data_IF_837047050392
#
_entry.id   IF_837047050392
#
_cell.length_a   1.000
_cell.length_b   1.000
_cell.length_c   1.000
_cell.angle_alpha   90.00
_cell.angle_beta   90.00
_cell.angle_gamma   90.00
#
_symmetry.space_group_name_H-M   'P 1'
#
loop_
_entity.id
_entity.type
_entity.pdbx_description
1 polymer ?
#
# COMPACT_ATOMS: atom_id res chain seq x y z
N UNK A 1 1.48 44.86 27.26
CA UNK A 1 1.73 44.81 26.13
C UNK A 1 2.31 43.52 25.20
N UNK A 2 1.49 41.97 25.00
CA UNK A 2 1.98 41.05 24.56
C UNK A 2 2.58 41.11 23.19
N UNK A 3 3.72 41.12 23.40
CA UNK A 3 4.42 41.57 22.09
C UNK A 3 4.77 39.66 20.92
N UNK A 4 3.17 40.16 20.33
CA UNK A 4 2.82 39.21 19.29
C UNK A 4 4.54 38.55 18.49
N UNK A 5 5.09 37.82 18.86
CA UNK A 5 6.38 37.52 17.90
C UNK A 5 6.06 37.07 16.50
N UNK A 6 5.84 38.23 15.30
CA UNK A 6 6.47 37.47 14.49
C UNK A 6 6.75 35.91 14.18
N UNK A 7 6.29 35.27 13.63
CA UNK A 7 6.87 34.15 13.20
C UNK A 7 7.56 34.35 11.59
N UNK A 8 9.27 34.78 12.18
CA UNK A 8 9.71 34.94 11.22
C UNK A 8 9.77 33.86 10.17
N UNK A 9 9.67 34.05 8.97
CA UNK A 9 9.64 33.34 7.62
C UNK A 9 10.93 33.05 7.23
N UNK A 10 11.45 31.89 7.88
CA UNK A 10 12.88 31.31 7.74
C UNK A 10 13.09 31.36 6.18
N UNK A 11 13.89 32.15 5.54
CA UNK A 11 14.22 32.13 4.32
C UNK A 11 14.10 30.98 3.43
N UNK A 12 14.45 30.24 2.04
CA UNK A 12 13.96 29.25 1.73
C UNK A 12 15.49 28.89 1.36
N UNK A 13 16.25 29.72 1.51
CA UNK A 13 18.34 29.62 1.66
C UNK A 13 18.28 28.94 2.73
N UNK A 14 17.82 28.84 3.83
CA UNK A 14 17.78 28.41 5.05
C UNK A 14 17.91 27.24 5.38
N UNK A 15 17.12 26.33 4.14
CA UNK A 15 16.18 25.16 4.07
C UNK A 15 17.34 23.97 3.50
N UNK A 16 17.77 23.21 4.58
CA UNK A 16 18.77 21.98 4.35
C UNK A 16 17.71 20.76 3.05
N UNK A 17 18.22 20.27 1.83
CA UNK A 17 17.60 19.29 0.91
C UNK A 17 18.00 18.07 1.86
N UNK A 18 17.11 17.16 2.19
CA UNK A 18 16.96 15.86 2.87
C UNK A 18 16.34 14.68 1.43
N UNK A 19 17.54 13.66 0.99
CA UNK A 19 16.90 12.12 0.11
C UNK A 19 16.25 11.93 1.00
N UNK A 20 15.08 10.91 0.72
CA UNK A 20 13.66 10.25 1.27
C UNK A 20 13.98 8.82 0.99
N UNK A 21 14.79 7.93 1.55
CA UNK A 21 15.05 6.72 0.85
C UNK A 21 13.63 5.70 1.56
N UNK A 22 13.75 4.46 0.57
CA UNK A 22 12.24 3.85 0.41
C UNK A 22 13.11 2.79 1.87
N UNK A 23 12.56 1.96 2.32
CA UNK A 23 12.53 1.19 3.23
C UNK A 23 13.13 -0.02 2.33
N UNK A 24 14.32 -0.92 2.91
CA UNK A 24 15.11 -1.79 2.53
C UNK A 24 14.52 -3.11 1.81
N UNK A 25 13.19 -3.11 2.04
CA UNK A 25 12.38 -4.35 1.03
C UNK A 25 11.71 -3.96 -0.24
N UNK A 26 12.50 -2.53 -0.90
CA UNK A 26 12.32 -1.97 -2.00
C UNK A 26 13.56 -1.50 -2.71
N UNK A 27 14.45 -2.00 -1.86
CA UNK A 27 16.18 -1.90 -2.36
C UNK A 27 16.43 -0.46 -2.21
N UNK A 28 16.00 0.49 -1.11
CA UNK A 28 16.56 1.48 -0.49
C UNK A 28 16.71 2.48 -1.54
N UNK A 29 15.45 2.96 -2.51
CA UNK A 29 15.63 3.84 -3.75
C UNK A 29 15.34 5.10 -3.49
N UNK A 30 15.94 6.00 -4.38
CA UNK A 30 15.55 7.10 -3.76
C UNK A 30 14.17 7.89 -4.33
N UNK A 31 13.27 7.86 -3.48
CA UNK A 31 12.07 8.56 -3.90
C UNK A 31 11.53 10.04 -3.76
N UNK A 32 12.71 10.35 -3.72
CA UNK A 32 12.68 11.92 -3.76
C UNK A 32 13.38 13.21 -3.05
N UNK A 33 13.18 14.05 -2.44
CA UNK A 33 13.89 15.37 -1.80
C UNK A 33 12.67 15.81 -1.52
N UNK A 34 13.12 16.58 0.36
CA UNK A 34 12.27 17.06 0.56
C UNK A 34 13.50 18.14 1.23
N UNK A 35 12.99 19.93 1.18
CA UNK A 35 13.69 20.82 2.35
C UNK A 35 13.06 20.80 3.55
N UNK A 36 13.81 20.75 4.45
CA UNK A 36 13.60 21.33 6.32
C UNK A 36 14.35 21.80 6.38
N UNK A 37 13.94 22.57 7.42
CA UNK A 37 14.82 24.04 8.30
C UNK A 37 15.49 23.32 9.21
N UNK A 38 14.78 22.45 10.04
CA UNK A 38 15.27 21.84 11.02
C UNK A 38 15.11 20.42 10.76
N UNK A 39 15.91 19.55 10.77
CA UNK A 39 15.96 17.73 10.88
C UNK A 39 14.58 16.88 11.78
N UNK A 40 14.66 17.39 12.52
CA UNK A 40 13.27 17.16 13.62
C UNK A 40 11.77 17.76 13.06
N UNK A 41 11.57 17.95 11.77
CA UNK A 41 9.99 18.61 11.25
C UNK A 41 9.82 17.03 10.36
N UNK A 42 11.02 16.24 9.56
CA UNK A 42 10.74 15.47 9.08
C UNK A 42 9.98 14.37 9.00
N UNK A 43 10.26 13.86 10.54
CA UNK A 43 9.38 12.57 10.69
C UNK A 43 8.01 12.63 11.23
N UNK A 44 7.44 12.00 10.47
CA UNK A 44 5.54 12.12 10.37
C UNK A 44 5.37 12.11 8.74
N UNK A 45 6.34 13.10 7.95
CA UNK A 45 5.55 13.25 6.94
C UNK A 45 5.21 12.15 5.84
N UNK A 46 4.42 12.04 5.17
CA UNK A 46 3.84 11.22 3.78
C UNK A 46 4.32 11.33 2.57
N UNK A 47 5.15 10.62 2.17
CA UNK A 47 5.19 10.75 0.75
C UNK A 47 4.65 9.92 -0.26
N UNK A 48 4.07 9.95 -1.58
CA UNK A 48 3.52 9.08 -2.75
C UNK A 48 4.62 8.72 -3.31
N UNK A 49 4.58 7.49 -3.90
CA UNK A 49 5.23 7.01 -4.83
C UNK A 49 4.68 6.31 -5.78
N UNK A 50 4.92 5.95 -7.38
CA UNK A 50 4.59 5.05 -7.75
C UNK A 50 5.48 3.50 -7.72
N UNK A 51 4.42 2.54 -8.04
CA UNK A 51 5.90 1.13 -7.78
C UNK A 51 6.54 0.98 -9.41
N UNK A 52 6.06 1.38 -9.95
CA UNK A 52 6.66 2.15 -11.70
C UNK A 52 7.69 2.47 -11.65
N UNK A 53 7.59 4.01 -10.77
CA UNK A 53 9.20 4.55 -10.29
C UNK A 53 10.14 3.66 -9.79
N UNK A 54 9.67 3.14 -8.60
CA UNK A 54 10.52 2.09 -7.86
C UNK A 54 11.16 0.69 -8.80
N UNK A 55 10.82 0.53 -9.51
CA UNK A 55 10.69 -0.80 -10.20
C UNK A 55 11.39 -0.10 -11.91
N UNK A 56 10.86 0.54 -11.95
CA UNK A 56 11.15 1.37 -13.14
C UNK A 56 10.26 0.40 -14.86
N UNK A 57 9.12 -0.24 -14.10
CA UNK A 57 8.45 -0.84 -14.78
C UNK A 57 6.75 -0.21 -15.16
N UNK A 58 6.65 0.35 -16.20
CA UNK A 58 5.20 1.33 -16.80
C UNK A 58 3.92 0.38 -16.30
N UNK A 59 4.00 -0.97 -16.62
CA UNK A 59 2.89 -1.76 -16.73
C UNK A 59 2.17 -1.37 -14.61
N UNK A 60 2.75 -0.82 -13.88
CA UNK A 60 2.65 -0.85 -12.61
C UNK A 60 2.11 0.40 -12.03
N UNK A 61 2.33 1.57 -13.18
CA UNK A 61 2.41 2.89 -12.86
C UNK A 61 1.18 2.96 -12.01
N UNK A 62 0.14 2.09 -11.96
CA UNK A 62 -1.14 2.60 -11.50
C UNK A 62 -1.21 2.36 -9.57
N UNK A 63 -0.39 1.38 -9.43
CA UNK A 63 0.25 1.38 -8.07
C UNK A 63 0.42 2.82 -7.06
N UNK A 64 -0.13 3.08 -6.30
CA UNK A 64 0.61 4.57 -5.42
C UNK A 64 1.02 3.52 -4.07
N UNK A 65 2.37 3.96 -3.76
CA UNK A 65 2.37 3.42 -2.36
C UNK A 65 2.95 4.49 -1.41
N UNK A 66 2.56 4.83 -0.27
CA UNK A 66 2.73 5.88 0.95
C UNK A 66 3.78 5.38 1.69
N UNK A 67 4.60 6.29 1.87
CA UNK A 67 5.79 5.81 2.95
C UNK A 67 5.93 7.33 4.05
N UNK A 68 6.11 6.83 5.21
CA UNK A 68 6.07 7.75 6.51
C UNK A 68 7.57 7.73 6.75
N UNK A 69 8.19 9.20 6.63
CA UNK A 69 9.37 9.01 7.10
C UNK A 69 9.54 9.02 8.88
N UNK A 70 10.26 7.75 9.01
CA UNK A 70 10.50 7.60 10.44
C UNK A 70 11.41 8.02 11.54
N UNK A 71 12.84 8.29 10.67
CA UNK A 71 14.15 9.30 11.43
C UNK A 71 15.07 9.27 9.84
N UNK A 72 16.21 10.33 10.59
CA UNK A 72 17.10 10.68 9.38
C UNK A 72 18.53 10.10 9.92
N UNK A 73 19.12 9.16 9.22
CA UNK A 73 20.72 8.83 9.21
C UNK A 73 21.35 9.71 8.17
N UNK A 74 22.39 10.24 8.38
CA UNK A 74 23.52 10.91 7.59
C UNK A 74 22.75 11.79 6.59
N UNK A 75 21.61 12.21 6.66
CA UNK A 75 20.67 13.57 6.08
C UNK A 75 20.39 12.93 5.40
N UNK A 76 20.06 11.58 4.81
CA UNK A 76 19.05 10.47 4.15
C UNK A 76 17.67 9.94 5.63
N UNK A 77 16.64 10.44 4.79
CA UNK A 77 15.46 10.39 5.30
C UNK A 77 14.98 8.81 5.40
N UNK A 78 15.06 7.78 6.44
CA UNK A 78 14.87 6.77 6.39
C UNK A 78 12.61 6.78 6.27
N UNK A 79 12.51 5.81 5.75
CA UNK A 79 10.92 5.74 5.65
C UNK A 79 10.26 4.28 5.86
N UNK A 80 9.17 4.26 6.74
CA UNK A 80 8.52 3.15 6.79
C UNK A 80 7.14 3.18 5.94
N UNK A 81 6.80 1.89 5.71
CA UNK A 81 5.13 1.61 4.44
C UNK A 81 4.42 2.43 5.73
N UNK A 82 3.62 2.84 5.17
CA UNK A 82 1.97 2.62 5.62
C UNK A 82 1.43 2.06 5.02
N UNK A 83 1.42 2.12 3.83
CA UNK A 83 -0.04 1.69 2.86
C UNK A 83 0.44 1.49 1.76
N UNK A 84 -0.47 1.06 1.10
CA UNK A 84 -0.95 1.39 -0.60
C UNK A 84 -2.05 1.48 -1.19
N UNK A 85 -2.41 1.90 -1.69
CA UNK A 85 -3.73 2.59 -2.80
C UNK A 85 -3.46 2.33 -4.53
N UNK A 86 -4.42 1.68 -5.08
CA UNK A 86 -4.22 1.42 -6.43
C UNK A 86 -5.26 3.16 -7.09
N UNK A 87 -4.59 3.33 -8.36
CA UNK A 87 -5.29 4.43 -9.29
C UNK A 87 -7.04 3.92 -9.05
N UNK A 88 -7.63 5.31 -8.94
CA UNK A 88 -9.33 5.28 -9.13
C UNK A 88 -9.42 5.29 -10.53
N UNK A 89 -9.17 5.90 -11.43
CA UNK A 89 -9.11 5.37 -13.44
C UNK A 89 -9.14 3.66 -13.09
N UNK A 90 -8.06 3.41 -12.68
CA UNK A 90 -7.35 1.55 -13.17
C UNK A 90 -8.87 1.27 -12.41
N UNK A 91 -9.18 1.05 -11.47
CA UNK A 91 -10.24 0.50 -10.48
C UNK A 91 -11.40 0.53 -11.29
N UNK A 92 -11.68 1.69 -11.81
CA UNK A 92 -13.05 2.17 -12.63
C UNK A 92 -13.27 1.72 -14.09
N UNK A 93 -11.86 1.06 -14.27
CA UNK A 93 -11.63 0.36 -15.82
C UNK A 93 -11.91 -1.16 -15.38
N UNK A 94 -11.62 -1.55 -14.42
CA UNK A 94 -11.57 -3.20 -14.46
C UNK A 94 -13.16 -3.66 -14.18
N UNK A 95 -14.07 -2.32 -13.92
CA UNK A 95 -15.51 -2.88 -13.24
C UNK A 95 -15.91 -2.25 -14.83
N UNK A 96 -17.42 -3.30 -15.26
CA UNK A 96 -17.51 -3.56 -16.56
C UNK A 96 -19.20 -3.65 -16.29
N UNK A 97 -20.43 -3.36 -17.01
CA UNK A 97 -21.56 -3.84 -16.68
C UNK A 97 -21.79 -5.15 -16.82
N UNK A 98 -22.70 -6.00 -16.11
CA UNK A 98 -22.84 -7.20 -16.77
C UNK A 98 -21.83 -8.05 -16.08
N UNK A 99 -20.87 -7.51 -15.21
CA UNK A 99 -19.86 -8.26 -14.45
C UNK A 99 -20.41 -7.90 -12.89
N UNK A 100 -20.15 -8.59 -11.69
CA UNK A 100 -20.12 -9.03 -10.81
C UNK A 100 -18.91 -8.36 -9.92
N UNK A 101 -18.84 -7.34 -9.46
CA UNK A 101 -17.52 -6.49 -8.27
C UNK A 101 -17.62 -7.42 -6.75
N UNK A 102 -16.71 -8.28 -6.31
CA UNK A 102 -16.95 -8.95 -5.45
C UNK A 102 -15.71 -8.10 -4.53
N UNK A 103 -16.13 -7.10 -3.57
CA UNK A 103 -15.11 -7.09 -2.53
C UNK A 103 -15.07 -7.13 -1.29
N UNK A 104 -14.01 -7.53 -0.53
CA UNK A 104 -13.50 -8.03 0.64
C UNK A 104 -12.71 -6.98 1.83
N UNK A 105 -13.11 -7.01 2.52
CA UNK A 105 -11.98 -6.49 3.61
C UNK A 105 -11.89 -6.87 4.87
N UNK A 106 -10.47 -7.24 4.79
CA UNK A 106 -9.61 -8.43 5.93
C UNK A 106 -8.69 -7.90 6.63
N UNK A 107 -8.90 -8.13 7.91
CA UNK A 107 -7.67 -7.80 9.24
C UNK A 107 -7.19 -8.67 8.95
N UNK A 108 -5.30 -8.36 9.33
CA UNK A 108 -4.29 -9.47 9.57
C UNK A 108 -3.54 -9.40 10.31
N UNK A 109 -3.13 -10.02 11.18
CA UNK A 109 -1.60 -9.80 11.84
C UNK A 109 -0.79 -10.57 11.00
N UNK A 110 0.56 -10.25 11.04
CA UNK A 110 1.00 -11.03 10.38
C UNK A 110 2.26 -11.60 11.40
N UNK A 111 3.42 -12.53 10.47
CA UNK A 111 4.38 -12.72 11.64
C UNK A 111 5.00 -12.20 12.92
N UNK A 112 5.10 -10.82 12.63
CA UNK A 112 6.22 -10.08 13.26
C UNK A 112 5.14 -8.87 14.16
N UNK A 113 3.64 -9.61 14.41
CA UNK A 113 2.88 -8.93 15.11
C UNK A 113 2.14 -7.85 14.24
N UNK A 114 2.27 -6.88 13.39
CA UNK A 114 2.28 -5.87 12.70
C UNK A 114 0.47 -5.98 12.47
N UNK A 115 -0.23 -5.35 12.57
CA UNK A 115 -2.12 -5.21 12.40
C UNK A 115 -2.07 -4.70 11.21
N UNK A 116 -2.32 -5.42 9.94
CA UNK A 116 -2.97 -4.89 8.38
C UNK A 116 -4.46 -4.86 8.13
N UNK A 117 -5.09 -4.10 7.68
CA UNK A 117 -6.11 -3.82 6.81
C UNK A 117 -5.81 -3.90 5.39
N UNK A 118 -6.09 -5.37 4.60
CA UNK A 118 -5.91 -5.06 3.08
C UNK A 118 -7.53 -5.37 2.79
N UNK A 119 -7.87 -4.55 1.82
CA UNK A 119 -8.89 -4.54 1.15
C UNK A 119 -8.60 -5.27 -0.50
N UNK A 120 -9.43 -6.18 -1.14
CA UNK A 120 -9.22 -6.85 -1.96
C UNK A 120 -10.53 -7.06 -2.77
N UNK A 121 -10.63 -6.65 -4.28
CA UNK A 121 -11.71 -7.07 -5.62
C UNK A 121 -11.23 -7.97 -6.41
N UNK A 122 -12.56 -8.56 -6.34
CA UNK A 122 -12.68 -9.65 -7.68
C UNK A 122 -13.59 -9.31 -8.59
N UNK A 123 -13.30 -9.40 -9.77
CA UNK A 123 -14.24 -8.98 -10.38
C UNK A 123 -14.42 -10.29 -12.30
N UNK A 124 -15.39 -10.25 -12.31
CA UNK A 124 -15.98 -11.81 -12.51
C UNK A 124 -16.52 -11.15 -14.25
N UNK A 125 -16.46 -12.07 -14.87
CA UNK A 125 -17.23 -12.16 -16.39
C UNK A 125 -18.44 -11.95 -16.08
N UNK A 126 -19.08 -12.77 -15.43
CA UNK A 126 -20.82 -12.97 -15.54
C UNK A 126 -21.27 -12.58 -14.35
N UNK A 127 -22.71 -12.21 -14.03
CA UNK A 127 -23.20 -12.07 -12.86
C UNK A 127 -22.78 -13.69 -12.13
N UNK A 128 -22.88 -13.46 -10.95
CA UNK A 128 -22.97 -14.22 -9.84
C UNK A 128 -23.87 -14.28 -8.84
N UNK A 129 -24.12 -15.15 -8.53
CA UNK A 129 -25.04 -15.99 -7.44
C UNK A 129 -24.83 -15.02 -5.98
N UNK A 130 -26.03 -14.65 -5.05
CA UNK A 130 -25.29 -14.33 -3.54
C UNK A 130 -24.74 -15.76 -3.09
N UNK A 131 -24.80 -16.94 -3.38
CA UNK A 131 -24.51 -17.95 -2.99
C UNK A 131 -22.91 -18.12 -2.84
N UNK A 132 -22.80 -18.15 -4.00
CA UNK A 132 -21.19 -18.53 -4.50
C UNK A 132 -20.36 -16.87 -4.21
N UNK A 133 -20.81 -15.53 -4.28
CA UNK A 133 -20.09 -14.47 -3.21
C UNK A 133 -20.08 -14.97 -2.47
N UNK A 134 -21.14 -14.96 -1.43
CA UNK A 134 -20.42 -15.42 -0.10
C UNK A 134 -19.13 -16.35 0.55
N UNK A 135 -19.26 -17.72 -0.71
CA UNK A 135 -18.70 -18.57 -0.87
C UNK A 135 -16.78 -17.73 -1.43
N UNK A 136 -16.65 -17.02 -2.25
CA UNK A 136 -15.56 -16.36 -2.49
C UNK A 136 -14.50 -15.66 -1.68
N UNK A 137 -16.05 -14.78 -0.91
CA UNK A 137 -15.49 -13.78 0.32
C UNK A 137 -15.03 -14.85 1.40
N UNK A 138 -15.64 -15.82 1.50
CA UNK A 138 -15.08 -16.82 2.76
C UNK A 138 -13.52 -17.40 1.96
N UNK A 139 -13.30 -17.71 1.15
CA UNK A 139 -12.17 -17.80 0.43
C UNK A 139 -10.74 -17.00 0.85
N UNK A 140 -11.46 -16.11 -0.32
CA UNK A 140 -10.45 -14.73 0.20
C UNK A 140 -10.05 -13.91 1.15
N UNK A 141 -11.08 -14.39 2.41
CA UNK A 141 -10.29 -13.85 3.55
C UNK A 141 -9.58 -15.59 4.22
N UNK A 142 -9.88 -16.63 4.05
CA UNK A 142 -8.86 -17.97 4.44
C UNK A 142 -7.81 -17.81 3.59
N UNK A 143 -7.12 -17.38 2.38
CA UNK A 143 -5.98 -16.89 1.99
C UNK A 143 -5.26 -15.64 2.30
N UNK A 144 -5.75 -14.91 2.66
CA UNK A 144 -5.21 -13.24 2.86
C UNK A 144 -4.49 -13.90 4.50
N UNK A 145 -5.75 -14.06 5.33
CA UNK A 145 -5.06 -15.04 6.87
C UNK A 145 -4.13 -15.97 6.52
N UNK A 146 -4.32 -17.37 5.84
CA UNK A 146 -3.38 -17.92 6.00
C UNK A 146 -1.67 -17.14 5.35
N UNK A 147 -1.82 -16.55 4.02
CA UNK A 147 -0.67 -15.87 3.82
C UNK A 147 0.10 -14.94 4.90
N UNK A 148 -0.60 -13.70 5.33
CA UNK A 148 -0.58 -13.14 6.34
C UNK A 148 0.33 -13.78 7.77
N UNK A 149 0.00 -14.79 7.92
CA UNK A 149 0.58 -15.93 9.33
C UNK A 149 1.88 -16.64 8.94
N UNK A 150 1.72 -17.09 7.57
CA UNK A 150 3.39 -17.56 6.99
C UNK A 150 4.60 -16.59 6.64
N UNK A 151 3.96 -15.52 6.47
CA UNK A 151 5.12 -14.59 6.35
C UNK A 151 5.60 -13.13 7.18
N UNK A 152 6.50 -12.75 7.31
CA UNK A 152 6.77 -11.50 7.80
C UNK A 152 5.92 -10.16 7.05
N UNK A 153 6.56 -9.23 7.88
CA UNK A 153 5.46 -7.71 7.68
C UNK A 153 6.33 -7.66 5.53
N UNK A 154 7.49 -7.27 5.76
CA UNK A 154 8.25 -7.09 4.71
C UNK A 154 7.87 -8.11 3.29
N UNK A 155 8.49 -9.21 3.63
CA UNK A 155 7.65 -10.45 2.39
C UNK A 155 5.99 -10.11 2.12
N UNK A 156 5.43 -10.01 3.05
CA UNK A 156 3.87 -10.02 2.81
C UNK A 156 3.50 -8.68 1.73
N UNK A 157 4.31 -7.24 2.01
CA UNK A 157 3.84 -6.40 1.60
C UNK A 157 4.51 -6.42 0.15
N UNK A 158 5.44 -6.93 0.11
CA UNK A 158 6.35 -7.42 -1.21
C UNK A 158 5.07 -8.23 -1.95
N UNK A 159 4.97 -9.64 -1.12
CA UNK A 159 3.75 -10.57 -2.40
C UNK A 159 2.38 -9.64 -2.67
N UNK A 160 1.57 -8.50 -1.65
CA UNK A 160 0.91 -7.64 -1.84
C UNK A 160 0.72 -7.41 -3.18
N UNK A 161 2.00 -6.39 -3.44
CA UNK A 161 2.44 -5.01 -4.58
C UNK A 161 2.92 -5.66 -5.32
N UNK A 162 3.68 -6.92 -5.59
CA UNK A 162 3.73 -7.54 -6.46
C UNK A 162 2.68 -8.46 -7.08
N UNK A 163 1.70 -8.97 -7.07
CA UNK A 163 0.70 -9.64 -7.16
C UNK A 163 0.41 -10.92 -6.94
N UNK A 164 1.27 -11.43 -6.37
CA UNK A 164 1.28 -13.15 -5.79
C UNK A 164 -0.15 -13.29 -5.17
N UNK A 165 -0.59 -12.31 -3.88
CA UNK A 165 -1.63 -12.89 -3.25
C UNK A 165 -2.39 -12.54 -4.38
N UNK A 166 -2.56 -11.58 -5.21
CA UNK A 166 -4.18 -11.81 -6.44
C UNK A 166 -3.87 -13.17 -6.89
N UNK A 167 -3.05 -13.46 -7.07
CA UNK A 167 -2.85 -14.47 -8.20
C UNK A 167 -3.30 -15.67 -7.61
N UNK A 168 -2.88 -15.63 -5.74
CA UNK A 168 -3.15 -16.89 -4.94
C UNK A 168 -4.72 -17.48 -4.89
N UNK A 169 -5.41 -16.02 -4.90
CA UNK A 169 -6.97 -15.63 -4.74
C UNK A 169 -7.54 -15.46 -5.81
N UNK A 170 -7.15 -15.44 -7.08
CA UNK A 170 -7.62 -15.91 -8.34
C UNK A 170 -7.69 -17.31 -8.76
N UNK A 171 -6.73 -18.01 -8.02
CA UNK A 171 -6.64 -19.48 -7.98
C UNK A 171 -7.60 -20.34 -7.19
N UNK A 172 -8.07 -19.38 -6.34
CA UNK A 172 -9.46 -20.42 -5.53
C UNK A 172 -10.66 -19.38 -6.27
N UNK A 173 -10.61 -18.44 -6.44
CA UNK A 173 -11.62 -17.94 -7.14
C UNK A 173 -12.60 -18.51 -8.51
N UNK A 174 -11.39 -19.36 -9.39
CA UNK A 174 -11.81 -19.77 -10.41
C UNK A 174 -12.44 -20.69 -9.98
N UNK A 175 -12.54 -21.76 -9.10
CA UNK A 175 -13.32 -22.87 -9.33
C UNK A 175 -15.28 -22.44 -9.23
N UNK A 176 -15.17 -21.33 -8.84
CA UNK A 176 -16.94 -20.94 -8.07
C UNK A 176 -16.93 -20.57 -9.53
N UNK A 177 -16.03 -19.21 -10.06
CA UNK A 177 -16.86 -18.63 -11.28
C UNK A 177 -15.39 -18.35 -12.12
N UNK A 178 -15.85 -18.00 -13.65
CA UNK A 178 -14.91 -17.68 -14.04
C UNK A 178 -14.70 -15.51 -13.98
N UNK A 179 -13.34 -15.76 -13.16
CA UNK A 179 -13.13 -14.34 -13.20
C UNK A 179 -12.12 -13.84 -13.69
N UNK A 180 -12.34 -12.61 -13.96
CA UNK A 180 -11.62 -10.99 -14.97
C UNK A 180 -10.67 -11.54 -14.64
N UNK A 181 -10.60 -10.63 -13.39
CA UNK A 181 -8.72 -10.14 -12.55
C UNK A 181 -9.36 -10.09 -10.98
N UNK A 182 -8.15 -10.53 -10.27
CA UNK A 182 -8.52 -10.11 -8.77
C UNK A 182 -7.22 -9.18 -8.67
N UNK A 183 -7.39 -7.88 -7.48
CA UNK A 183 -6.33 -7.46 -7.22
C UNK A 183 -6.43 -7.04 -5.75
N UNK A 184 -5.70 -6.35 -5.05
CA UNK A 184 -5.53 -5.89 -3.89
C UNK A 184 -5.45 -4.58 -4.31
N UNK A 185 -7.04 -3.45 -3.75
CA UNK A 185 -6.64 -2.16 -4.22
C UNK A 185 -6.29 -1.19 -3.08
N UNK A 186 -6.35 -1.88 -1.87
CA UNK A 186 -5.71 -0.97 -0.88
C UNK A 186 -5.31 -1.95 0.61
N UNK A 187 -4.24 -1.12 1.11
CA UNK A 187 -3.49 -1.74 2.04
C UNK A 187 -3.48 -0.54 3.26
N UNK A 188 -3.80 -0.98 4.16
CA UNK A 188 -2.83 0.22 5.49
C UNK A 188 -2.59 -0.74 7.14
N UNK A 189 -1.48 -0.04 6.69
CA UNK A 189 -0.97 -0.41 8.36
C UNK A 189 -1.96 0.46 9.40
N UNK A 190 -2.36 -0.50 10.80
CA UNK A 190 -3.13 -0.15 11.53
C UNK A 190 -2.28 0.06 12.94
N UNK A 191 -1.42 -0.79 13.21
CA UNK A 191 -0.39 -0.90 13.98
C UNK A 191 0.51 -1.32 14.01
N UNK A 192 1.73 -0.45 14.86
CA UNK A 192 2.93 -1.05 14.33
C UNK A 192 3.32 -3.05 15.18
N UNK A 193 3.97 -3.57 15.25
CA UNK A 193 4.40 -4.62 16.45
C UNK A 193 4.17 -4.64 16.98
N UNK A 194 3.26 -5.33 17.96
CA UNK A 194 3.07 -5.47 19.28
C UNK A 194 3.78 -5.91 20.01
#
# INVERSE_FOLDING_TARGET
>A
MEEKTRAVKRSWREKGWHDIVAPPMFGSAKIGETPASDPSQLPGRVFETTLGDLIEDFSKAHVKLYFQVKGIEEGRALTSFIGHDMARDYIRSQIRRRATRISDISTVTTQDGHRLRVSSIVTTLRRVQSSQLEAIRRDMRKVIKARARERTFDQFVQEVVLGKLSADIYKAAKHYCPVKRVEVWKTKVLAGPT
#
